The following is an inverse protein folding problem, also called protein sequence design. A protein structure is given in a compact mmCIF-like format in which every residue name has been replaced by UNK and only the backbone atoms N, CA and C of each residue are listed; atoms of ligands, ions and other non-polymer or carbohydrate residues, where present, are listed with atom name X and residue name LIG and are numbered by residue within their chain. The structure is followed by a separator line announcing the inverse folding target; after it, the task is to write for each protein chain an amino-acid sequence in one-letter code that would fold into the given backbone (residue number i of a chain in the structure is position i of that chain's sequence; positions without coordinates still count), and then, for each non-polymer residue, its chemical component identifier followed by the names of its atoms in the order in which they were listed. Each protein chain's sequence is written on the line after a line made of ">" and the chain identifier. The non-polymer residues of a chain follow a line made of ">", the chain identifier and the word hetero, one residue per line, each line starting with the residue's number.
data_IF_076536555170
#
_entry.id   IF_076536555170
#
_cell.length_a   1.000
_cell.length_b   1.000
_cell.length_c   1.000
_cell.angle_alpha   90.00
_cell.angle_beta   90.00
_cell.angle_gamma   90.00
#
_symmetry.space_group_name_H-M   'P 1'
#
loop_
_entity.id
_entity.type
_entity.pdbx_description
1 polymer ?
#
# COMPACT_ATOMS: atom_id res chain seq x y z
N UNK A 1 -14.16 -13.33 25.28
CA UNK A 1 -13.47 -14.01 24.91
C UNK A 1 -12.80 -12.93 23.37
N UNK A 2 -11.89 -12.28 23.31
CA UNK A 2 -10.98 -11.43 22.63
C UNK A 2 -9.77 -11.31 23.12
N UNK A 3 -8.87 -11.38 21.89
CA UNK A 3 -8.49 -10.77 20.57
C UNK A 3 -8.07 -11.98 19.66
N UNK A 4 -8.26 -11.59 18.49
CA UNK A 4 -7.19 -12.27 17.64
C UNK A 4 -5.89 -11.99 17.74
N UNK A 5 -4.65 -12.92 18.32
CA UNK A 5 -3.60 -12.26 17.60
C UNK A 5 -3.09 -12.49 16.48
N UNK A 6 -3.17 -11.44 15.53
CA UNK A 6 -3.09 -11.32 13.86
C UNK A 6 -1.21 -11.15 13.82
N UNK A 7 -0.71 -12.76 13.50
CA UNK A 7 0.53 -12.57 13.35
C UNK A 7 0.86 -11.62 11.44
N UNK A 8 1.50 -11.31 12.37
CA UNK A 8 2.60 -10.14 10.52
C UNK A 8 2.03 -8.79 10.65
N UNK A 9 2.65 -8.00 11.62
CA UNK A 9 3.06 -6.44 11.41
C UNK A 9 3.25 -6.06 10.44
N UNK A 10 3.34 -6.47 8.92
CA UNK A 10 4.15 -5.90 8.03
C UNK A 10 3.33 -4.50 7.59
N UNK A 11 4.64 -3.83 7.19
CA UNK A 11 4.28 -2.34 6.86
C UNK A 11 3.10 -1.94 6.12
N UNK A 12 2.12 -1.31 6.34
CA UNK A 12 1.24 -1.19 5.33
C UNK A 12 0.93 0.46 5.52
N UNK A 13 0.91 0.48 3.90
CA UNK A 13 0.93 1.77 3.52
C UNK A 13 -0.12 2.75 2.53
N UNK A 14 -0.56 3.63 2.77
CA UNK A 14 -2.02 4.17 1.80
C UNK A 14 -1.65 4.60 0.44
N UNK A 15 -2.52 4.12 -0.03
CA UNK A 15 -2.24 4.61 -1.26
C UNK A 15 -2.82 5.88 -1.61
N UNK A 16 -1.94 7.08 -1.80
CA UNK A 16 -2.78 8.45 -2.14
C UNK A 16 -3.66 8.78 -3.26
N UNK A 17 -4.15 7.56 -4.38
CA UNK A 17 -4.38 8.10 -5.26
C UNK A 17 -5.91 7.12 -5.12
N UNK A 18 -6.39 5.77 -4.51
CA UNK A 18 -7.67 5.08 -3.89
C UNK A 18 -8.07 5.30 -2.57
N UNK A 19 -7.12 5.75 -1.78
CA UNK A 19 -7.11 5.70 -0.40
C UNK A 19 -7.08 4.28 0.69
N UNK A 20 -6.79 3.58 -0.06
CA UNK A 20 -6.66 2.19 0.26
C UNK A 20 -5.46 1.73 0.65
N UNK A 21 -5.68 1.06 2.24
CA UNK A 21 -4.48 0.64 3.25
C UNK A 21 -3.97 -0.81 1.99
N UNK A 22 -2.41 -1.21 1.94
CA UNK A 22 -1.89 -2.05 1.07
C UNK A 22 -0.75 -2.82 2.10
N UNK A 23 -0.49 -4.16 2.30
CA UNK A 23 0.50 -4.51 3.09
C UNK A 23 2.11 -4.46 2.33
N UNK A 24 2.80 -4.88 3.15
CA UNK A 24 4.23 -4.68 2.05
C UNK A 24 4.37 -6.28 1.64
N UNK A 25 5.00 -6.17 0.47
CA UNK A 25 4.59 -7.34 -0.14
C UNK A 25 6.64 -7.67 -0.43
N UNK A 26 6.83 -9.43 -0.71
CA UNK A 26 8.25 -9.68 -1.17
C UNK A 26 8.72 -8.90 -2.12
N UNK A 27 8.35 -8.95 -3.25
CA UNK A 27 8.00 -8.38 -4.61
C UNK A 27 8.79 -7.14 -4.04
N UNK A 28 7.93 -6.31 -3.16
CA UNK A 28 8.78 -4.88 -2.60
C UNK A 28 9.57 -4.91 -1.82
N UNK A 29 10.51 -5.86 -1.34
CA UNK A 29 11.52 -5.84 -0.58
C UNK A 29 12.86 -4.62 -0.87
N UNK A 30 13.09 -4.73 -2.25
CA UNK A 30 14.05 -3.84 -2.68
C UNK A 30 14.06 -2.37 -3.25
N UNK A 31 12.40 -2.40 -3.44
CA UNK A 31 11.73 -0.82 -3.47
C UNK A 31 10.62 -0.22 -2.71
N UNK A 32 10.64 -0.70 -1.59
CA UNK A 32 9.85 -0.86 -0.53
C UNK A 32 9.35 1.18 -0.03
N UNK A 33 10.62 1.58 -0.54
CA UNK A 33 10.65 3.16 -0.17
C UNK A 33 9.97 3.66 -0.90
N UNK A 34 10.15 3.56 -2.23
CA UNK A 34 9.81 4.09 -3.88
C UNK A 34 7.81 3.76 -3.30
N UNK A 35 7.77 2.53 -2.83
CA UNK A 35 6.30 2.42 -3.47
C UNK A 35 5.17 2.72 -2.51
N UNK A 36 4.75 4.16 -3.19
CA UNK A 36 3.74 4.72 -3.00
C UNK A 36 2.40 3.94 -3.32
N UNK A 37 1.72 3.62 -3.89
CA UNK A 37 0.83 3.19 -4.53
C UNK A 37 0.62 1.66 -4.80
N UNK A 38 -0.53 1.43 -4.31
CA UNK A 38 -1.11 0.01 -4.30
C UNK A 38 -1.25 -0.67 -5.75
N UNK A 39 -0.95 -0.12 -7.00
CA UNK A 39 -0.75 -0.56 -8.21
C UNK A 39 -0.34 0.07 -8.42
N UNK A 40 0.64 -0.49 -9.95
CA UNK A 40 1.05 0.34 -11.31
C UNK A 40 -0.13 1.28 -11.90
N UNK A 41 -1.30 1.05 -11.82
CA UNK A 41 -2.77 1.75 -12.31
C UNK A 41 -2.96 3.05 -11.27
N UNK A 42 -2.68 2.71 -10.30
CA UNK A 42 -2.85 4.04 -9.21
C UNK A 42 -1.52 4.81 -9.14
N UNK A 43 -0.42 4.52 -9.53
CA UNK A 43 1.04 5.16 -10.40
C UNK A 43 0.51 6.04 -11.40
N UNK A 44 -0.08 5.47 -12.37
CA UNK A 44 -0.36 5.86 -13.59
C UNK A 44 -1.48 7.09 -13.41
N UNK A 45 -2.46 6.50 -12.92
CA UNK A 45 -3.64 7.09 -12.25
C UNK A 45 -3.29 8.72 -11.16
N UNK A 46 -2.08 8.75 -10.37
CA UNK A 46 -1.68 10.03 -10.05
C UNK A 46 -2.07 11.33 -10.96
N UNK A 47 -1.44 11.59 -12.35
CA UNK A 47 -1.70 12.35 -13.45
C UNK A 47 -3.04 12.90 -13.76
N UNK A 48 -3.81 11.74 -12.95
CA UNK A 48 -5.42 12.44 -13.66
C UNK A 48 -6.78 12.17 -12.22
N UNK A 49 -5.61 12.31 -10.78
CA UNK A 49 -6.75 12.69 -9.76
C UNK A 49 -6.77 14.69 -9.90
N UNK A 50 -8.09 14.72 -10.53
CA UNK A 50 -8.79 15.62 -10.61
C UNK A 50 -9.03 16.01 -9.25
N UNK A 51 -8.89 17.64 -8.95
CA UNK A 51 -8.59 17.36 -7.48
C UNK A 51 -9.68 17.42 -6.98
#
# INVERSE_FOLDING_TARGET
>A
MAARQATSDLPSKICPVCGRPFSWRKKWADCWDEVKYCSQRCRRRKSQVRP
#
